data_IF_460855625233
#
_entry.id   IF_460855625233
#
_cell.length_a   1.000
_cell.length_b   1.000
_cell.length_c   1.000
_cell.angle_alpha   90.00
_cell.angle_beta   90.00
_cell.angle_gamma   90.00
#
_symmetry.space_group_name_H-M   'P 1'
#
loop_
_entity.id
_entity.type
_entity.pdbx_description
1 polymer ?
#
# COMPACT_ATOMS: atom_id res chain seq x y z
N UNK A 1 -18.02 -11.67 -35.00
CA UNK A 1 -16.26 -11.26 -34.25
C UNK A 1 -16.26 -10.64 -32.81
N UNK A 2 -16.19 -10.84 -31.88
CA UNK A 2 -16.20 -10.78 -30.59
C UNK A 2 -15.28 -9.64 -29.81
N UNK A 3 -15.36 -8.57 -30.26
CA UNK A 3 -14.50 -7.27 -29.59
C UNK A 3 -14.73 -6.59 -28.28
N UNK A 4 -15.94 -6.78 -27.50
CA UNK A 4 -16.25 -6.42 -26.57
C UNK A 4 -16.58 -6.55 -25.25
N UNK A 5 -15.52 -7.63 -25.00
CA UNK A 5 -16.12 -8.35 -23.69
C UNK A 5 -14.74 -8.27 -22.87
N UNK A 6 -13.49 -8.26 -23.81
CA UNK A 6 -11.94 -8.53 -23.12
C UNK A 6 -11.66 -7.07 -22.17
N UNK A 7 -11.84 -5.94 -22.88
CA UNK A 7 -11.43 -4.54 -22.44
C UNK A 7 -12.74 -4.02 -20.63
N UNK A 8 -14.02 -4.29 -20.90
CA UNK A 8 -14.61 -4.52 -19.71
C UNK A 8 -14.01 -4.97 -18.67
N UNK A 9 -13.92 -6.48 -19.22
CA UNK A 9 -13.52 -7.43 -17.84
C UNK A 9 -12.41 -6.77 -17.31
N UNK A 10 -11.15 -6.72 -17.83
CA UNK A 10 -9.83 -5.55 -17.48
C UNK A 10 -9.97 -4.79 -16.53
N UNK A 11 -11.31 -3.93 -16.79
CA UNK A 11 -11.39 -2.63 -16.29
C UNK A 11 -12.04 -2.63 -15.03
N UNK A 12 -12.94 -3.56 -15.12
CA UNK A 12 -13.71 -4.48 -13.73
C UNK A 12 -12.31 -4.70 -12.83
N UNK A 13 -11.13 -5.95 -13.00
CA UNK A 13 -10.77 -6.28 -12.40
C UNK A 13 -9.21 -5.45 -11.44
N UNK A 14 -9.07 -4.35 -12.30
CA UNK A 14 -8.56 -2.85 -12.34
C UNK A 14 -8.84 -2.30 -11.19
N UNK A 15 -9.95 -1.61 -11.44
CA UNK A 15 -10.84 -1.56 -10.23
C UNK A 15 -11.26 -1.77 -9.16
N UNK A 16 -11.52 -3.51 -9.22
CA UNK A 16 -11.79 -4.06 -8.02
C UNK A 16 -10.77 -4.07 -7.29
N UNK A 17 -9.32 -4.41 -7.83
CA UNK A 17 -7.89 -4.36 -7.26
C UNK A 17 -7.74 -3.12 -6.32
N UNK A 18 -7.89 -2.09 -6.87
CA UNK A 18 -7.55 -0.47 -6.68
C UNK A 18 -8.31 -0.27 -5.30
N UNK A 19 -9.93 -0.78 -5.06
CA UNK A 19 -10.33 -0.48 -4.19
C UNK A 19 -10.61 -1.73 -3.29
N UNK A 20 -9.97 -2.80 -3.24
CA UNK A 20 -10.16 -4.01 -2.51
C UNK A 20 -8.68 -3.19 -1.32
N UNK A 21 -8.06 -3.17 -2.35
CA UNK A 21 -6.38 -2.51 -2.00
C UNK A 21 -6.25 -1.52 -1.06
N UNK A 22 -7.02 -0.02 -1.32
CA UNK A 22 -7.22 1.09 -1.10
C UNK A 22 -8.04 0.42 0.46
N UNK A 23 -9.34 -0.16 0.23
CA UNK A 23 -10.33 -0.15 1.52
C UNK A 23 -9.24 -0.75 2.46
N UNK A 24 -8.26 -2.02 2.21
CA UNK A 24 -7.36 -2.65 3.37
C UNK A 24 -6.88 -1.88 3.46
N UNK A 25 -5.67 -0.66 3.32
CA UNK A 25 -4.97 0.05 3.70
C UNK A 25 -5.62 1.00 4.95
N UNK A 26 -6.67 1.99 4.02
CA UNK A 26 -7.42 2.76 5.16
C UNK A 26 -7.87 2.18 6.34
N UNK A 27 -8.18 0.75 6.34
CA UNK A 27 -8.31 -0.05 7.33
C UNK A 27 -7.43 -0.05 8.52
N UNK A 28 -6.07 -0.92 7.90
CA UNK A 28 -4.48 -0.99 8.32
C UNK A 28 -4.43 0.40 9.17
N UNK A 29 -4.50 1.50 8.84
CA UNK A 29 -4.09 2.37 9.00
C UNK A 29 -5.27 3.10 10.21
N UNK A 30 -6.57 2.90 10.22
CA UNK A 30 -7.83 3.07 11.15
C UNK A 30 -6.88 2.21 12.59
N UNK A 31 -7.19 0.76 12.10
CA UNK A 31 -5.98 0.27 13.57
C UNK A 31 -4.66 0.89 14.07
N UNK A 32 -4.32 1.12 13.20
CA UNK A 32 -2.45 1.66 13.20
C UNK A 32 -3.26 2.78 14.64
N UNK A 33 -4.19 4.10 14.02
CA UNK A 33 -4.13 5.12 15.19
C UNK A 33 -5.27 5.21 16.29
N UNK A 34 -6.30 3.72 16.06
CA UNK A 34 -7.74 3.89 16.32
C UNK A 34 -7.72 2.62 17.50
N UNK A 35 -7.30 1.48 16.98
CA UNK A 35 -7.50 0.36 17.60
C UNK A 35 -7.11 0.05 19.03
N UNK A 36 -8.09 -0.36 20.19
CA UNK A 36 -7.65 -0.75 21.58
C UNK A 36 -6.22 0.23 22.25
N UNK A 37 -6.86 1.32 22.48
CA UNK A 37 -5.62 2.26 23.03
C UNK A 37 -5.35 1.61 24.53
N UNK A 38 -6.61 1.06 24.87
CA UNK A 38 -6.06 0.68 26.32
C UNK A 38 -5.30 -0.34 26.79
N UNK A 39 -4.62 -1.36 25.67
CA UNK A 39 -3.87 -2.24 25.51
C UNK A 39 -2.80 -2.22 24.82
N UNK A 40 -2.63 -1.03 23.87
CA UNK A 40 -1.51 -1.24 23.23
C UNK A 40 -0.93 0.09 22.92
N UNK A 41 -1.39 1.14 23.76
CA UNK A 41 -0.46 2.30 23.59
C UNK A 41 -1.19 2.90 22.65
N UNK A 42 -1.33 4.49 22.37
CA UNK A 42 -1.59 5.00 21.32
C UNK A 42 -0.88 5.57 20.05
N UNK A 43 -0.77 5.85 18.89
CA UNK A 43 0.13 5.93 18.07
C UNK A 43 1.39 6.25 18.26
N UNK A 44 2.01 7.28 19.61
CA UNK A 44 2.64 7.80 19.45
C UNK A 44 3.86 7.10 20.27
N UNK A 45 2.85 6.10 21.19
CA UNK A 45 3.43 4.37 21.64
C UNK A 45 4.17 3.58 20.75
N UNK A 46 3.44 3.44 19.53
CA UNK A 46 3.58 2.16 18.69
C UNK A 46 4.71 2.63 17.67
N UNK A 47 5.02 3.97 17.64
CA UNK A 47 5.77 4.11 16.29
C UNK A 47 7.26 3.71 17.45
N UNK A 48 7.51 4.08 18.17
CA UNK A 48 9.37 3.44 18.86
C UNK A 48 9.01 2.40 19.21
N UNK A 49 7.82 1.62 19.92
CA UNK A 49 7.77 -0.23 19.94
C UNK A 49 8.00 -0.70 18.44
N UNK A 50 7.29 0.06 16.92
CA UNK A 50 7.61 -1.09 15.84
C UNK A 50 9.21 -0.55 15.88
N UNK A 51 9.91 0.59 16.03
CA UNK A 51 11.05 0.54 15.77
C UNK A 51 12.09 0.04 16.70
N UNK A 52 11.77 -0.05 17.95
CA UNK A 52 12.26 -1.24 18.67
C UNK A 52 12.40 -2.70 18.16
N UNK A 53 11.15 -3.09 17.32
CA UNK A 53 10.71 -4.68 16.89
C UNK A 53 11.99 -4.51 15.28
N UNK A 54 12.09 -3.72 14.49
CA UNK A 54 12.83 -3.78 13.72
C UNK A 54 14.50 -4.23 13.92
N UNK A 55 14.43 -3.61 15.67
CA UNK A 55 16.07 -4.15 15.75
C UNK A 55 16.26 -5.60 15.93
N UNK A 56 15.18 -6.08 17.04
CA UNK A 56 15.14 -7.18 18.17
C UNK A 56 14.55 -8.44 17.18
N UNK A 57 13.27 -8.73 16.21
CA UNK A 57 12.82 -9.09 15.37
C UNK A 57 13.08 -9.83 14.23
N UNK A 58 13.18 -10.75 13.72
CA UNK A 58 14.02 -10.74 11.77
C UNK A 58 12.62 -10.37 11.37
N UNK A 59 11.23 -11.03 11.56
CA UNK A 59 10.31 -10.95 10.77
C UNK A 59 9.75 -9.66 10.74
N UNK A 60 10.07 -8.78 11.96
CA UNK A 60 9.53 -7.78 11.54
C UNK A 60 10.77 -6.22 10.70
N UNK A 61 11.99 -7.45 10.80
CA UNK A 61 12.93 -6.22 9.95
C UNK A 61 12.71 -6.86 8.34
N UNK A 62 12.56 -8.00 7.90
CA UNK A 62 11.96 -8.58 6.56
C UNK A 62 10.61 -7.50 5.98
N UNK A 63 9.75 -7.58 6.90
CA UNK A 63 9.17 -7.07 6.92
C UNK A 63 9.10 -5.95 5.90
N UNK A 64 10.00 -4.63 6.98
CA UNK A 64 10.24 -3.74 6.67
C UNK A 64 11.71 -2.95 5.42
N UNK A 65 11.74 -4.42 4.76
CA UNK A 65 12.85 -4.41 3.69
C UNK A 65 11.98 -4.50 2.52
N UNK A 66 10.79 -5.47 2.78
CA UNK A 66 9.98 -6.20 1.86
C UNK A 66 9.30 -4.39 1.43
N UNK A 67 9.03 -3.94 2.31
CA UNK A 67 8.20 -1.96 2.44
C UNK A 67 9.16 -1.75 1.74
N UNK A 68 10.33 -1.53 2.01
CA UNK A 68 11.10 -0.64 1.14
C UNK A 68 11.55 -1.01 -0.22
N UNK A 69 11.74 -2.32 -0.79
CA UNK A 69 11.80 -2.94 -1.98
C UNK A 69 11.03 -2.18 -2.89
N UNK A 70 9.36 -2.75 -1.84
CA UNK A 70 8.03 -2.88 -2.77
C UNK A 70 7.97 -0.87 -3.72
N UNK A 71 7.92 -0.22 -2.80
CA UNK A 71 8.57 1.38 -2.40
C UNK A 71 9.43 1.66 -3.85
N UNK A 72 10.44 1.13 -3.68
CA UNK A 72 11.32 1.35 -4.93
C UNK A 72 10.71 1.04 -6.11
N UNK A 73 10.41 -0.62 -6.43
CA UNK A 73 9.98 -1.30 -7.73
C UNK A 73 8.64 -0.42 -8.02
N UNK A 74 7.61 -0.23 -7.41
CA UNK A 74 6.36 0.13 -7.51
C UNK A 74 6.69 1.75 -8.08
N UNK A 75 7.73 2.44 -7.31
CA UNK A 75 8.04 3.69 -7.98
C UNK A 75 8.64 4.04 -9.77
N UNK A 76 9.57 2.83 -9.77
CA UNK A 76 10.29 2.56 -10.88
C UNK A 76 8.77 1.97 -11.94
N UNK A 77 8.19 1.34 -11.78
CA UNK A 77 7.40 0.61 -12.54
C UNK A 77 6.05 1.39 -12.90
N UNK A 78 5.61 2.17 -11.66
CA UNK A 78 4.61 3.29 -11.87
C UNK A 78 4.92 4.17 -12.48
N UNK A 79 5.93 5.25 -12.82
CA UNK A 79 7.25 5.79 -13.82
C UNK A 79 6.90 5.39 -15.24
N UNK A 80 7.15 4.03 -15.64
CA UNK A 80 7.26 3.67 -16.70
C UNK A 80 5.87 3.43 -17.12
N UNK A 81 4.72 2.82 -16.83
CA UNK A 81 3.46 3.23 -17.10
C UNK A 81 2.53 4.30 -17.46
N UNK A 82 2.90 5.31 -16.71
CA UNK A 82 2.33 6.14 -16.37
C UNK A 82 3.47 7.61 -16.14
N UNK A 83 4.14 7.97 -16.98
CA UNK A 83 5.29 8.88 -16.66
C UNK A 83 4.93 10.57 -16.43
N UNK A 84 3.45 10.67 -16.92
CA UNK A 84 2.79 11.80 -16.80
C UNK A 84 2.34 11.99 -14.94
N UNK A 85 2.23 11.65 -14.48
CA UNK A 85 1.63 11.58 -12.78
C UNK A 85 2.96 11.72 -12.10
N UNK A 86 3.29 12.73 -11.22
CA UNK A 86 4.24 13.13 -10.21
C UNK A 86 4.08 13.06 -9.27
N UNK A 87 2.89 12.25 -8.88
CA UNK A 87 2.75 12.45 -7.63
C UNK A 87 3.70 11.47 -6.47
N UNK A 88 3.87 12.40 -5.39
CA UNK A 88 4.73 11.65 -4.57
C UNK A 88 4.37 10.09 -3.89
N UNK A 89 3.01 9.44 -3.90
CA UNK A 89 1.94 8.86 -3.25
C UNK A 89 2.56 7.53 -4.33
N UNK A 90 3.53 7.69 -5.18
CA UNK A 90 4.13 6.55 -5.71
C UNK A 90 5.31 5.73 -4.77
N UNK A 91 5.54 6.86 -4.19
CA UNK A 91 6.90 5.88 -3.39
C UNK A 91 5.89 5.39 -2.18
N UNK A 92 4.71 4.96 -1.29
CA UNK A 92 4.34 5.06 -0.42
C UNK A 92 3.85 3.50 -0.87
N UNK A 93 4.18 2.54 -0.17
CA UNK A 93 3.82 0.88 -0.36
C UNK A 93 2.27 1.17 -0.89
N UNK A 94 1.55 0.54 -1.76
CA UNK A 94 0.54 -0.03 -2.35
C UNK A 94 -0.09 1.00 -3.12
N UNK A 95 -0.50 2.39 -1.79
CA UNK A 95 -0.97 3.28 -1.69
C UNK A 95 -0.67 4.23 -3.22
N UNK A 96 0.70 4.24 -4.15
CA UNK A 96 0.71 4.69 -5.69
C UNK A 96 -0.40 3.32 -6.42
N UNK A 97 0.01 2.29 -6.01
CA UNK A 97 -0.87 1.67 -7.04
C UNK A 97 -1.79 1.71 -6.96
N UNK A 98 -2.39 1.53 -5.53
CA UNK A 98 -3.93 1.58 -5.45
C UNK A 98 -4.86 2.91 -6.20
N UNK A 99 -4.19 4.25 -5.94
CA UNK A 99 -4.43 5.19 -6.92
C UNK A 99 -4.44 5.23 -8.16
N UNK A 100 -3.07 4.81 -8.71
CA UNK A 100 -3.35 4.24 -10.04
C UNK A 100 -4.40 3.49 -10.90
N UNK A 101 -4.65 2.15 -10.24
CA UNK A 101 -5.82 1.42 -10.66
C UNK A 101 -7.11 2.22 -10.57
N UNK A 102 -7.29 3.06 -9.37
CA UNK A 102 -8.67 3.71 -9.56
C UNK A 102 -8.52 4.88 -10.54
N UNK A 103 -7.53 5.37 -11.26
CA UNK A 103 -7.56 6.60 -11.90
C UNK A 103 -7.82 5.58 -13.33
#
# INVERSE_FOLDING_TARGET
>A
ESAGAGAGGSAVLRRSFGFVGGLVGLVSLGWLFLARPEGYGDASQRIPMFLDLLHHDRVTFAFAVDCALYSIYQYYLLKAVDPADKSPVRLVPFVGLARWLLK
#
